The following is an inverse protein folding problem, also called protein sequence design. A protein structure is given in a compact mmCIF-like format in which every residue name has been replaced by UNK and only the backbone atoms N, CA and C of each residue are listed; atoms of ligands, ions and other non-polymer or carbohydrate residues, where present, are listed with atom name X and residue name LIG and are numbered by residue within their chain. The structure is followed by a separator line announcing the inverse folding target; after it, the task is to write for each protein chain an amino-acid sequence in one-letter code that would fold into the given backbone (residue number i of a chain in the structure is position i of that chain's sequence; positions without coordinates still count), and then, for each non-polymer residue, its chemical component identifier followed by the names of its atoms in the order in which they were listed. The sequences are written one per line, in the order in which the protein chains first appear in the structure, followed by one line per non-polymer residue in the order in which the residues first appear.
data_IF_918639214714
#
_entry.id   IF_918639214714
#
_cell.length_a   1.000
_cell.length_b   1.000
_cell.length_c   1.000
_cell.angle_alpha   90.00
_cell.angle_beta   90.00
_cell.angle_gamma   90.00
#
_symmetry.space_group_name_H-M   'P 1'
#
loop_
_entity.id
_entity.type
_entity.pdbx_description
1 polymer ?
#
# COMPACT_ATOMS: atom_id res chain seq x y z
N UNK A 1 3.19 -7.03 -6.24
CA UNK A 1 2.94 -6.25 -5.05
C UNK A 1 2.55 -5.18 -5.84
N UNK A 2 1.29 -4.50 -5.75
CA UNK A 2 0.77 -3.20 -6.23
C UNK A 2 0.43 -2.32 -5.44
N UNK A 3 1.08 -1.29 -5.93
CA UNK A 3 0.68 0.43 -5.42
C UNK A 3 -0.41 0.92 -5.80
N UNK A 4 -1.75 1.53 -5.18
CA UNK A 4 -2.81 2.31 -5.95
C UNK A 4 -1.99 3.93 -4.90
N UNK A 5 -2.48 4.74 -6.57
CA UNK A 5 -1.83 6.18 -5.76
C UNK A 5 -3.58 6.72 -6.16
N UNK A 6 -4.00 7.64 -4.59
CA UNK A 6 -5.29 8.07 -4.82
C UNK A 6 -4.43 9.85 -4.32
N UNK A 7 -4.68 10.75 -5.44
CA UNK A 7 -4.72 12.24 -4.77
C UNK A 7 -6.52 12.35 -4.10
N UNK A 8 -6.11 13.20 -2.91
CA UNK A 8 -6.78 13.55 -1.98
C UNK A 8 -7.25 14.98 -2.12
N UNK A 9 -6.44 16.04 -3.28
CA UNK A 9 -6.55 17.58 -2.77
C UNK A 9 -5.43 17.86 -1.85
N UNK A 10 -5.53 19.01 -1.94
CA UNK A 10 -4.54 19.94 -1.35
C UNK A 10 -3.06 19.09 -0.74
N UNK A 11 -2.56 18.42 -2.42
CA UNK A 11 -1.37 18.28 -2.10
C UNK A 11 -0.84 17.32 -1.59
N UNK A 12 -1.87 16.40 -1.21
CA UNK A 12 -2.20 14.90 0.02
C UNK A 12 -2.08 13.75 -0.92
N UNK A 13 -1.26 12.36 -0.96
CA UNK A 13 -1.53 11.49 -1.99
C UNK A 13 -1.63 10.53 -0.77
N UNK A 14 -2.45 9.87 -1.00
CA UNK A 14 -3.02 8.52 -0.38
C UNK A 14 -2.33 7.56 -0.97
N UNK A 15 -1.29 6.46 -0.69
CA UNK A 15 -0.72 4.87 -0.96
C UNK A 15 -1.22 4.24 -0.32
N UNK A 16 -2.12 3.30 -1.14
CA UNK A 16 -2.50 1.87 -0.51
C UNK A 16 -1.15 0.40 -1.18
N UNK A 17 -0.80 -0.08 -0.48
CA UNK A 17 -0.20 -1.34 -1.06
C UNK A 17 -0.81 -2.31 -0.84
N UNK A 18 -0.96 -2.78 -1.87
CA UNK A 18 -2.07 -4.27 -1.51
C UNK A 18 -1.53 -5.55 -2.70
N UNK A 19 -2.15 -6.55 -2.69
CA UNK A 19 -1.87 -7.71 -3.57
C UNK A 19 -3.47 -8.46 -4.24
N UNK A 20 -3.06 -9.09 -5.12
CA UNK A 20 -4.43 -10.27 -5.46
C UNK A 20 -4.40 -11.50 -5.26
N UNK A 21 -5.24 -11.35 -4.03
CA UNK A 21 -5.36 -13.53 -3.47
C UNK A 21 -6.71 -13.54 -3.96
N UNK A 22 -6.72 -14.72 -4.07
CA UNK A 22 -8.29 -15.99 -4.68
C UNK A 22 -9.41 -15.09 -4.89
N UNK A 23 -10.18 -14.05 -4.59
CA UNK A 23 -11.78 -13.50 -4.89
C UNK A 23 -11.54 -12.17 -5.27
N UNK A 24 -9.90 -12.01 -4.81
CA UNK A 24 -10.16 -10.26 -4.71
C UNK A 24 -8.89 -9.28 -4.73
N UNK A 25 -9.10 -8.29 -4.38
CA UNK A 25 -8.00 -6.96 -3.82
C UNK A 25 -7.74 -7.17 -2.20
N UNK A 26 -6.50 -7.64 -2.06
CA UNK A 26 -6.25 -7.61 -0.25
C UNK A 26 -5.58 -6.67 0.06
N UNK A 27 -6.24 -5.11 0.77
CA UNK A 27 -5.41 -4.10 1.21
C UNK A 27 -4.40 -4.27 2.54
N UNK A 28 -2.77 -4.09 1.92
CA UNK A 28 -2.14 -4.55 2.96
C UNK A 28 -2.09 -3.16 3.81
N UNK A 29 -1.52 -2.47 3.48
CA UNK A 29 -1.17 -0.98 4.25
C UNK A 29 -1.73 0.36 3.06
N UNK A 30 -2.25 0.87 4.00
CA UNK A 30 -2.68 2.65 3.63
C UNK A 30 -2.01 3.75 4.35
N UNK A 31 -1.57 4.36 3.54
CA UNK A 31 -0.67 5.68 4.40
C UNK A 31 -0.73 6.53 3.38
N UNK A 32 -0.81 8.03 4.24
CA UNK A 32 -0.43 9.53 3.24
C UNK A 32 0.97 9.23 3.00
N UNK A 33 0.99 9.73 1.71
CA UNK A 33 2.13 9.95 1.02
C UNK A 33 3.34 11.27 1.92
N UNK A 34 4.20 10.81 2.53
CA UNK A 34 5.58 12.41 3.02
C UNK A 34 6.61 12.21 2.23
N UNK A 35 6.69 11.26 1.56
CA UNK A 35 8.11 11.26 0.63
C UNK A 35 7.86 11.14 -1.00
N UNK A 36 8.32 10.95 -2.06
CA UNK A 36 8.38 10.73 -3.47
C UNK A 36 8.36 9.31 -3.45
N UNK A 37 9.41 8.66 -2.55
CA UNK A 37 9.26 7.56 -2.72
C UNK A 37 9.03 6.75 -1.76
N UNK A 38 8.13 5.56 -1.49
CA UNK A 38 7.83 4.68 -0.46
C UNK A 38 8.71 4.73 0.46
N UNK A 39 8.45 4.41 1.60
CA UNK A 39 9.60 4.09 2.75
C UNK A 39 10.18 2.65 2.52
N UNK A 40 11.11 1.90 2.98
CA UNK A 40 11.18 0.82 3.19
C UNK A 40 10.69 -0.27 4.34
N UNK A 41 10.40 0.67 5.53
CA UNK A 41 9.61 0.63 6.68
C UNK A 41 8.28 -0.08 6.31
N UNK A 42 7.65 0.90 5.16
CA UNK A 42 6.10 0.83 4.75
C UNK A 42 5.34 -0.39 3.80
N UNK A 43 6.99 -0.89 3.02
CA UNK A 43 7.24 -1.41 2.05
C UNK A 43 7.30 -3.33 2.67
N UNK A 44 8.21 -3.55 3.73
CA UNK A 44 8.43 -4.36 4.83
C UNK A 44 7.39 -4.91 5.64
N UNK A 45 6.27 -3.64 5.94
CA UNK A 45 5.01 -4.28 6.30
C UNK A 45 4.30 -4.40 5.89
N UNK A 46 3.56 -4.08 4.47
CA UNK A 46 3.61 -4.96 3.51
C UNK A 46 2.83 -5.99 3.20
N UNK A 47 4.49 -6.71 2.93
CA UNK A 47 5.45 -7.65 2.71
C UNK A 47 5.09 -8.92 3.92
N UNK A 48 4.85 -8.23 5.34
CA UNK A 48 5.27 -8.82 6.84
C UNK A 48 3.36 -9.63 6.14
N UNK A 49 2.26 -8.24 6.10
CA UNK A 49 1.43 -8.83 6.02
C UNK A 49 0.89 -9.92 4.91
N UNK A 50 1.10 -9.57 3.71
CA UNK A 50 1.10 -10.27 2.51
C UNK A 50 1.09 -11.72 3.11
N UNK A 51 2.04 -12.18 3.47
CA UNK A 51 2.46 -13.54 4.54
C UNK A 51 1.54 -14.15 5.25
N UNK A 52 0.69 -13.69 5.99
CA UNK A 52 0.02 -13.71 6.67
C UNK A 52 -1.66 -13.96 6.40
N UNK A 53 -1.59 -13.75 5.23
CA UNK A 53 -3.25 -13.71 4.35
C UNK A 53 -3.31 -14.28 2.80
N UNK A 54 -1.88 -14.75 2.86
CA UNK A 54 -1.89 -16.10 1.08
C UNK A 54 -1.45 -17.45 1.46
#
# INVERSE_FOLDING_TARGET
MWEVRSDLGSNRIARVIFCIGHDGMILLHGFIKKTQKTPQADIDLALKRKREVM
#
